data_IF_961345018741
#
_entry.id   IF_961345018741
#
_cell.length_a   1.000
_cell.length_b   1.000
_cell.length_c   1.000
_cell.angle_alpha   90.00
_cell.angle_beta   90.00
_cell.angle_gamma   90.00
#
_symmetry.space_group_name_H-M   'P 1'
#
loop_
_entity.id
_entity.type
_entity.pdbx_description
1 polymer ?
#
# COMPACT_ATOMS: atom_id res chain seq x y z
N UNK A 1 31.72 -0.85 63.34
CA UNK A 1 31.47 -0.77 61.54
C UNK A 1 30.53 -1.17 61.20
N UNK A 2 29.70 -0.53 60.94
CA UNK A 2 29.41 0.68 60.39
C UNK A 2 29.54 1.01 58.93
N UNK A 3 28.73 0.83 57.57
CA UNK A 3 28.68 2.00 56.59
C UNK A 3 26.87 1.76 56.40
N UNK A 4 26.39 1.86 56.82
CA UNK A 4 25.41 3.12 56.54
C UNK A 4 26.04 3.96 55.82
N UNK A 5 25.70 4.66 55.05
CA UNK A 5 25.17 6.17 54.51
C UNK A 5 25.76 6.47 53.21
N UNK A 6 24.43 6.63 52.45
CA UNK A 6 23.73 7.09 51.25
C UNK A 6 22.87 7.07 50.37
N UNK A 7 21.77 6.43 51.17
CA UNK A 7 19.91 6.71 50.62
C UNK A 7 19.34 7.10 51.87
N UNK A 8 19.23 8.72 52.27
CA UNK A 8 18.57 9.53 52.67
C UNK A 8 17.25 8.81 52.79
N UNK A 9 15.74 9.09 53.25
CA UNK A 9 14.70 8.94 53.01
C UNK A 9 14.36 10.35 52.74
N UNK A 10 14.38 10.34 51.49
CA UNK A 10 13.13 11.19 51.20
C UNK A 10 12.03 11.07 51.36
N UNK A 11 11.04 11.54 51.84
CA UNK A 11 9.68 11.06 52.23
C UNK A 11 8.45 11.75 51.66
N UNK A 12 9.16 11.60 50.56
CA UNK A 12 8.40 12.65 49.31
C UNK A 12 7.84 11.99 48.06
N UNK A 13 8.27 10.40 48.19
CA UNK A 13 8.02 9.84 46.59
C UNK A 13 6.85 8.97 47.10
N UNK A 14 6.10 9.35 45.53
CA UNK A 14 4.99 8.98 45.45
C UNK A 14 5.13 7.90 44.78
N UNK A 15 5.78 6.64 44.77
CA UNK A 15 5.95 5.59 44.28
C UNK A 15 5.19 4.52 44.91
N UNK A 16 3.58 5.16 44.62
CA UNK A 16 2.82 3.76 43.80
C UNK A 16 1.25 4.37 42.97
N UNK A 17 1.16 4.33 42.02
CA UNK A 17 0.48 4.74 41.18
C UNK A 17 0.84 5.23 39.93
N UNK A 18 0.38 5.17 38.67
CA UNK A 18 1.00 5.38 37.55
C UNK A 18 2.22 5.53 37.16
N UNK A 19 2.20 3.75 36.56
CA UNK A 19 2.58 3.14 35.65
C UNK A 19 2.63 3.04 34.06
N UNK A 20 1.26 3.40 33.96
CA UNK A 20 0.33 3.23 32.47
C UNK A 20 0.73 4.50 31.93
N UNK A 21 0.96 5.59 32.43
CA UNK A 21 0.91 6.55 31.35
C UNK A 21 2.37 7.07 30.50
N UNK A 22 2.65 6.74 29.76
CA UNK A 22 3.28 6.65 28.45
C UNK A 22 2.65 6.22 27.21
N UNK A 23 1.69 7.50 27.23
CA UNK A 23 0.86 7.71 26.02
C UNK A 23 1.79 8.58 25.05
N UNK A 24 2.65 7.72 24.26
CA UNK A 24 3.04 8.63 22.81
C UNK A 24 1.63 9.40 22.12
N UNK A 25 2.12 10.69 22.38
CA UNK A 25 0.59 11.23 21.46
C UNK A 25 0.76 11.54 20.54
N UNK A 26 -0.74 12.24 20.19
CA UNK A 26 -0.61 12.41 18.42
C UNK A 26 -0.06 13.03 17.82
N UNK A 27 0.71 14.14 18.44
CA UNK A 27 1.90 14.50 17.96
C UNK A 27 3.50 14.09 17.29
N UNK A 28 3.44 12.81 18.86
CA UNK A 28 4.69 11.86 18.06
C UNK A 28 3.86 10.97 17.12
N UNK A 29 2.87 10.73 16.39
CA UNK A 29 2.09 9.89 15.55
C UNK A 29 2.19 10.36 14.38
N UNK A 30 2.19 11.96 13.94
CA UNK A 30 2.88 12.89 12.88
C UNK A 30 4.10 12.94 12.89
N UNK A 31 5.09 12.76 13.51
CA UNK A 31 6.37 12.44 13.22
C UNK A 31 7.13 11.79 13.10
N UNK A 32 6.33 10.41 13.78
CA UNK A 32 6.62 8.97 12.75
C UNK A 32 6.12 8.44 11.75
N UNK A 33 5.22 9.34 11.27
CA UNK A 33 4.59 8.72 10.08
C UNK A 33 4.70 9.36 8.49
N UNK A 34 5.79 10.45 8.70
CA UNK A 34 6.01 10.56 7.13
C UNK A 34 7.61 11.48 6.58
N UNK A 35 8.63 10.95 7.07
CA UNK A 35 9.77 10.88 7.33
C UNK A 35 10.56 10.09 6.53
N UNK A 36 10.03 9.65 5.39
CA UNK A 36 10.63 8.45 4.73
C UNK A 36 11.97 9.67 3.90
N UNK A 37 13.21 9.37 5.06
CA UNK A 37 14.04 9.98 4.90
C UNK A 37 15.38 9.11 3.89
N UNK A 38 16.34 9.98 3.53
CA UNK A 38 17.08 9.04 2.55
C UNK A 38 18.04 7.97 3.84
N UNK A 39 18.46 6.82 3.18
CA UNK A 39 19.22 5.52 4.01
C UNK A 39 20.28 5.90 5.63
N UNK A 40 20.18 6.81 5.93
CA UNK A 40 20.86 7.33 6.91
C UNK A 40 19.74 7.28 8.52
N UNK A 41 18.73 7.23 8.19
CA UNK A 41 18.00 7.11 9.84
C UNK A 41 17.85 5.62 10.30
N UNK A 42 18.25 5.85 11.73
CA UNK A 42 18.02 4.05 12.31
C UNK A 42 17.02 3.49 11.81
N UNK A 43 17.12 2.18 11.81
CA UNK A 43 15.83 1.18 11.48
C UNK A 43 14.57 1.57 12.91
N UNK A 44 13.26 1.65 12.13
CA UNK A 44 12.10 1.41 13.36
C UNK A 44 11.65 -0.35 13.23
N UNK A 45 10.81 -0.53 14.12
CA UNK A 45 9.57 -1.60 14.63
C UNK A 45 8.55 -0.92 15.38
N UNK A 46 7.63 -0.66 15.11
CA UNK A 46 6.41 -0.34 15.59
C UNK A 46 5.27 -0.81 15.43
N UNK A 47 4.49 -1.15 16.57
CA UNK A 47 3.26 -1.88 16.57
C UNK A 47 2.19 -0.82 16.96
N UNK A 48 1.27 -0.89 16.03
CA UNK A 48 0.20 -0.10 16.00
C UNK A 48 -0.68 -0.71 17.13
N UNK A 49 -0.94 -0.59 18.24
CA UNK A 49 -1.93 -1.15 18.79
C UNK A 49 -3.44 0.00 19.11
N UNK A 50 -4.60 -0.56 19.64
CA UNK A 50 -5.89 -0.25 19.78
C UNK A 50 -6.90 -1.27 19.74
N UNK A 51 -8.06 -0.63 19.85
CA UNK A 51 -9.27 -1.55 19.50
C UNK A 51 -10.07 -1.49 18.16
N UNK A 52 -10.74 -2.72 18.01
CA UNK A 52 -11.52 -2.63 16.60
C UNK A 52 -12.06 -1.25 15.79
N UNK A 53 -11.57 -1.17 14.66
CA UNK A 53 -12.28 0.17 13.96
C UNK A 53 -11.43 1.87 13.95
N UNK A 54 -10.42 1.50 14.94
CA UNK A 54 -9.28 2.73 15.52
C UNK A 54 -8.46 3.21 14.20
N UNK A 55 -8.32 2.71 12.97
CA UNK A 55 -7.56 2.92 11.60
C UNK A 55 -6.34 2.37 11.64
N UNK A 56 -6.41 1.46 12.18
CA UNK A 56 -4.70 1.02 12.73
C UNK A 56 -4.09 -0.12 11.19
N UNK A 57 -5.25 -0.83 10.07
CA UNK A 57 -5.21 -1.34 8.84
C UNK A 57 -5.06 -0.16 8.12
N UNK A 58 -5.61 0.61 8.25
CA UNK A 58 -5.61 2.43 7.51
C UNK A 58 -4.00 2.96 7.72
N UNK A 59 -3.85 2.96 8.58
CA UNK A 59 -2.13 3.42 8.59
C UNK A 59 -1.07 2.71 8.12
N UNK A 60 -1.12 1.35 7.92
CA UNK A 60 -0.47 0.55 7.66
C UNK A 60 -0.84 0.84 5.71
N UNK A 61 -1.75 1.12 5.37
CA UNK A 61 -2.13 1.45 4.30
C UNK A 61 -1.08 2.68 3.82
N UNK A 62 -1.30 3.96 4.57
CA UNK A 62 -0.61 5.01 4.55
C UNK A 62 0.95 4.73 4.59
N UNK A 63 1.04 3.89 4.97
CA UNK A 63 2.64 3.82 5.14
C UNK A 63 2.87 2.66 4.00
N UNK A 64 2.08 2.14 3.24
CA UNK A 64 2.87 1.28 2.01
C UNK A 64 2.62 2.39 0.66
N UNK A 65 1.57 3.29 0.64
CA UNK A 65 2.03 4.56 0.14
C UNK A 65 3.27 5.43 0.21
N UNK A 66 3.29 5.22 1.49
CA UNK A 66 4.31 6.38 1.64
C UNK A 66 6.12 5.55 1.07
N UNK A 67 6.05 4.11 0.88
CA UNK A 67 7.04 3.09 0.51
C UNK A 67 6.50 3.02 -0.54
N UNK A 68 5.83 3.39 -1.95
CA UNK A 68 5.66 3.56 -3.07
C UNK A 68 6.11 4.43 -4.18
N UNK A 69 6.64 4.21 -4.80
CA UNK A 69 7.21 5.11 -5.85
C UNK A 69 6.48 5.07 -7.33
N UNK A 70 5.74 6.13 -7.47
CA UNK A 70 4.87 5.92 -8.95
C UNK A 70 6.33 6.98 -10.25
N UNK A 71 6.99 5.97 -10.52
CA UNK A 71 7.45 6.64 -11.71
C UNK A 71 6.78 7.09 -13.09
N UNK A 72 7.07 8.33 -13.59
CA UNK A 72 6.19 8.58 -14.64
C UNK A 72 6.88 7.67 -15.69
N UNK A 73 6.07 7.42 -16.86
CA UNK A 73 6.45 6.35 -17.91
C UNK A 73 8.11 7.22 -18.10
N UNK A 74 8.78 6.70 -18.68
CA UNK A 74 10.09 7.18 -20.00
C UNK A 74 9.86 8.22 -20.37
N UNK A 75 10.58 9.45 -20.31
CA UNK A 75 10.37 10.99 -20.63
C UNK A 75 10.09 10.62 -22.65
N UNK A 76 9.24 10.66 -22.71
CA UNK A 76 8.98 10.54 -24.38
C UNK A 76 9.97 11.39 -25.29
N UNK A 77 9.83 12.57 -24.42
CA UNK A 77 11.10 13.54 -25.61
C UNK A 77 12.13 13.29 -25.70
N UNK A 78 12.10 12.29 -24.44
CA UNK A 78 14.01 11.96 -24.42
C UNK A 78 14.33 10.79 -24.95
N UNK A 79 13.72 9.83 -25.18
CA UNK A 79 13.48 8.90 -25.56
C UNK A 79 13.42 9.27 -27.13
N UNK A 80 12.55 10.01 -28.09
CA UNK A 80 12.63 10.03 -28.99
C UNK A 80 14.14 11.18 -29.68
N UNK A 81 14.14 11.93 -28.44
CA UNK A 81 15.68 12.31 -28.43
C UNK A 81 16.92 12.27 -28.90
N UNK A 82 16.80 10.73 -28.20
CA UNK A 82 17.91 9.65 -28.02
C UNK A 82 18.16 8.91 -29.23
N UNK A 83 16.82 8.58 -29.79
CA UNK A 83 16.64 8.00 -30.98
C UNK A 83 17.11 8.81 -32.51
N UNK A 84 16.58 9.99 -32.65
CA UNK A 84 16.89 10.77 -33.59
C UNK A 84 18.20 10.99 -33.87
N UNK A 85 18.79 11.26 -32.32
CA UNK A 85 19.95 12.47 -31.82
C UNK A 85 21.37 11.72 -32.83
N UNK A 86 21.51 10.39 -32.94
CA UNK A 86 23.17 9.88 -33.62
C UNK A 86 22.89 9.57 -35.23
N UNK A 87 21.48 9.89 -35.58
CA UNK A 87 21.05 9.69 -37.08
C UNK A 87 21.57 11.26 -38.01
N UNK A 88 22.13 10.38 -39.34
CA UNK A 88 22.06 11.65 -40.25
C UNK A 88 20.49 11.72 -40.89
N UNK A 89 20.63 12.85 -41.80
CA UNK A 89 19.32 13.02 -41.93
C UNK A 89 18.85 11.69 -43.14
N UNK A 90 20.01 11.29 -43.49
CA UNK A 90 19.27 10.42 -44.59
C UNK A 90 18.32 8.92 -43.92
N UNK A 91 19.40 8.76 -42.77
CA UNK A 91 18.85 7.50 -41.74
C UNK A 91 17.34 7.89 -41.08
N UNK A 92 17.43 9.47 -40.46
CA UNK A 92 15.96 9.79 -40.20
C UNK A 92 14.83 9.67 -41.18
N UNK A 93 15.03 10.13 -42.68
CA UNK A 93 14.01 9.66 -43.85
C UNK A 93 13.76 8.05 -43.73
N UNK A 94 14.76 6.98 -44.11
CA UNK A 94 14.68 6.25 -44.05
C UNK A 94 13.52 5.31 -42.56
N UNK A 95 14.32 6.05 -41.52
CA UNK A 95 13.06 5.39 -40.20
C UNK A 95 12.15 5.92 -40.09
N UNK A 96 11.64 7.14 -40.98
CA UNK A 96 9.93 7.89 -40.97
C UNK A 96 9.17 6.76 -42.16
N UNK A 97 10.10 6.22 -42.84
CA UNK A 97 9.58 5.27 -43.81
C UNK A 97 9.26 4.09 -43.01
N UNK A 98 10.19 3.36 -42.63
CA UNK A 98 10.21 2.32 -41.65
C UNK A 98 9.16 2.30 -41.08
N UNK A 99 8.73 3.28 -40.20
CA UNK A 99 7.95 3.30 -39.14
C UNK A 99 6.71 3.73 -40.31
N UNK A 100 6.46 4.24 -40.99
CA UNK A 100 4.74 4.60 -41.46
C UNK A 100 4.31 3.18 -42.45
N UNK A 101 5.63 2.85 -43.11
CA UNK A 101 5.29 1.01 -43.61
C UNK A 101 5.03 0.27 -42.66
N UNK A 102 5.46 -0.12 -41.23
CA UNK A 102 4.52 -0.87 -40.36
C UNK A 102 3.18 -0.23 -40.57
N UNK A 103 2.73 0.70 -40.61
CA UNK A 103 1.06 1.83 -40.61
C UNK A 103 0.48 0.89 -41.43
N UNK A 104 1.02 0.70 -42.50
CA UNK A 104 0.46 0.16 -43.73
C UNK A 104 0.77 1.29 -44.96
N UNK A 105 1.21 2.46 -44.55
CA UNK A 105 1.83 3.34 -45.52
C UNK A 105 3.39 3.61 -46.38
N UNK A 106 3.39 3.30 -47.52
CA UNK A 106 4.75 2.99 -47.93
C UNK A 106 5.19 4.20 -49.04
N UNK A 107 4.29 5.45 -49.65
CA UNK A 107 4.40 6.38 -50.36
C UNK A 107 4.13 7.78 -49.32
N UNK A 108 5.23 8.43 -49.28
CA UNK A 108 5.50 10.15 -48.39
C UNK A 108 5.34 10.91 -49.31
N UNK A 109 4.74 12.10 -49.21
CA UNK A 109 5.10 13.70 -49.66
C UNK A 109 6.31 13.84 -48.75
N UNK A 110 6.88 14.84 -49.50
CA UNK A 110 7.98 15.90 -48.76
C UNK A 110 7.22 16.39 -47.05
N UNK A 111 5.72 17.44 -47.27
CA UNK A 111 5.81 17.82 -46.17
C UNK A 111 4.98 17.23 -45.49
N UNK A 112 4.64 15.92 -45.55
CA UNK A 112 4.49 14.63 -44.37
C UNK A 112 5.61 14.22 -43.84
N UNK A 113 6.98 14.19 -44.35
CA UNK A 113 8.03 13.67 -43.78
C UNK A 113 8.33 14.93 -42.84
N UNK A 114 8.54 16.08 -43.51
CA UNK A 114 8.72 17.23 -42.50
C UNK A 114 8.05 17.49 -41.12
N UNK A 115 6.64 17.09 -41.35
CA UNK A 115 5.94 17.45 -40.03
C UNK A 115 5.67 16.15 -39.29
N UNK A 116 6.75 14.87 -39.83
CA UNK A 116 6.61 13.49 -38.91
C UNK A 116 7.63 14.31 -37.75
N UNK A 117 7.69 13.36 -36.66
CA UNK A 117 7.73 13.95 -35.06
C UNK A 117 9.24 13.65 -35.17
N UNK A 118 9.69 12.37 -35.61
CA UNK A 118 11.03 12.30 -35.60
C UNK A 118 11.72 13.34 -36.26
N UNK A 119 11.27 13.72 -37.50
CA UNK A 119 11.86 14.97 -38.39
C UNK A 119 12.21 16.45 -37.52
N UNK A 120 11.25 16.10 -37.01
CA UNK A 120 10.79 17.65 -35.78
C UNK A 120 11.84 17.55 -34.85
N UNK A 121 11.77 16.45 -34.36
CA UNK A 121 12.85 16.55 -32.67
C UNK A 121 14.20 16.24 -33.76
N UNK A 122 14.96 16.10 -34.90
CA UNK A 122 16.03 16.10 -35.43
C UNK A 122 16.45 17.41 -35.65
N UNK A 123 14.91 18.36 -35.99
CA UNK A 123 15.39 19.42 -36.78
C UNK A 123 15.83 20.37 -35.72
N UNK A 124 15.02 20.18 -34.44
CA UNK A 124 15.19 21.20 -33.06
C UNK A 124 16.13 20.82 -32.30
N UNK A 125 17.11 19.37 -32.45
CA UNK A 125 18.30 19.48 -32.01
C UNK A 125 19.35 20.13 -32.80
N UNK A 126 19.02 20.05 -33.98
CA UNK A 126 20.21 20.43 -34.89
C UNK A 126 20.21 22.18 -35.18
N UNK A 127 19.22 22.92 -33.82
CA UNK A 127 19.10 24.10 -34.08
C UNK A 127 18.52 25.09 -35.15
N UNK A 128 17.80 24.00 -36.36
CA UNK A 128 16.93 23.97 -37.90
C UNK A 128 15.73 24.65 -37.34
N UNK A 129 15.69 25.54 -37.79
CA UNK A 129 13.87 26.29 -37.93
C UNK A 129 13.37 26.54 -39.65
N UNK A 130 14.50 26.80 -39.80
CA UNK A 130 14.00 27.38 -41.56
C UNK A 130 14.42 26.14 -42.74
N UNK A 131 14.04 25.95 -43.67
CA UNK A 131 14.43 25.36 -45.02
C UNK A 131 13.89 23.68 -44.91
N UNK A 132 13.53 23.63 -43.82
CA UNK A 132 13.14 22.06 -43.82
C UNK A 132 12.61 21.03 -44.74
N UNK A 133 11.58 21.54 -45.41
CA UNK A 133 11.65 20.69 -46.91
C UNK A 133 12.61 21.01 -48.22
N UNK A 134 13.79 21.90 -47.79
CA UNK A 134 14.57 21.93 -48.78
C UNK A 134 15.74 21.21 -48.15
N UNK A 135 15.71 20.83 -46.78
CA UNK A 135 17.18 19.45 -46.30
C UNK A 135 16.33 18.09 -46.63
N UNK A 136 14.92 17.48 -46.68
CA UNK A 136 14.20 16.69 -47.30
C UNK A 136 14.60 16.12 -48.52
N UNK A 137 13.85 16.89 -49.70
CA UNK A 137 13.97 17.52 -50.50
C UNK A 137 15.50 17.04 -51.12
N UNK A 138 16.68 17.64 -50.96
CA UNK A 138 18.07 17.28 -51.26
C UNK A 138 18.41 16.13 -50.68
N UNK A 139 18.02 15.21 -49.80
CA UNK A 139 18.89 14.22 -48.75
C UNK A 139 18.05 13.27 -50.08
N UNK A 140 16.30 13.27 -50.26
CA UNK A 140 15.76 12.16 -51.03
C UNK A 140 16.19 12.33 -52.73
N UNK A 141 16.62 13.42 -53.32
CA UNK A 141 17.38 13.75 -54.64
C UNK A 141 18.30 13.31 -54.40
N UNK A 142 19.54 13.53 -53.67
CA UNK A 142 20.84 12.77 -53.54
C UNK A 142 21.15 11.40 -53.19
N UNK A 143 20.02 10.42 -52.50
CA UNK A 143 19.89 9.62 -52.19
C UNK A 143 18.77 8.25 -53.34
N UNK A 144 18.84 8.82 -54.34
CA UNK A 144 17.84 8.54 -55.41
C UNK A 144 18.25 7.60 -56.36
N UNK A 145 17.54 6.39 -56.79
CA UNK A 145 17.57 5.38 -57.86
C UNK A 145 18.33 6.38 -59.00
N UNK A 146 19.37 5.92 -59.76
CA UNK A 146 20.24 6.63 -61.10
C UNK A 146 19.25 6.04 -62.44
N UNK A 147 18.19 4.93 -62.11
CA UNK A 147 17.72 4.80 -62.89
C UNK A 147 16.40 5.24 -63.08
N UNK A 148 15.99 6.12 -62.18
CA UNK A 148 14.24 7.18 -61.59
C UNK A 148 14.53 7.66 -63.03
N UNK A 149 13.02 7.49 -63.30
CA UNK A 149 12.46 8.10 -64.68
C UNK A 149 11.86 9.39 -64.29
N UNK A 150 11.61 9.65 -62.88
CA UNK A 150 11.03 11.38 -62.39
C UNK A 150 12.04 11.94 -62.15
N UNK A 151 13.12 11.40 -61.21
CA UNK A 151 13.99 12.27 -60.57
C UNK A 151 15.18 12.09 -61.03
N UNK A 152 15.44 13.85 -61.84
CA UNK A 152 16.16 14.43 -62.53
C UNK A 152 17.10 14.92 -61.59
N UNK A 153 18.35 14.91 -61.14
CA UNK A 153 19.89 15.03 -60.09
C UNK A 153 20.72 14.33 -60.64
N UNK A 154 21.76 15.51 -61.06
CA UNK A 154 22.94 14.98 -61.72
C UNK A 154 23.90 14.46 -60.18
N UNK A 155 24.11 15.24 -58.89
CA UNK A 155 24.63 14.49 -57.60
C UNK A 155 24.49 13.50 -56.86
N UNK A 156 24.26 11.99 -57.77
CA UNK A 156 23.71 11.24 -56.59
C UNK A 156 24.50 10.34 -55.87
N UNK A 157 24.61 9.67 -54.84
CA UNK A 157 25.46 9.20 -53.92
C UNK A 157 25.09 7.78 -54.65
N UNK A 158 26.42 7.39 -54.37
CA UNK A 158 26.46 5.61 -55.29
C UNK A 158 25.63 4.88 -54.62
N UNK A 159 24.81 4.53 -53.31
CA UNK A 159 24.24 3.80 -53.04
C UNK A 159 22.81 4.53 -53.25
N UNK A 160 21.56 4.31 -53.84
CA UNK A 160 20.14 4.71 -53.77
C UNK A 160 19.45 3.87 -52.42
N UNK A 161 18.64 4.72 -51.67
CA UNK A 161 17.72 4.57 -50.73
C UNK A 161 16.11 4.36 -51.07
N UNK A 162 15.52 5.66 -52.20
CA UNK A 162 14.52 6.17 -52.35
C UNK A 162 14.66 6.52 -53.87
N UNK A 163 12.82 6.42 -54.18
CA UNK A 163 12.55 6.96 -56.00
C UNK A 163 11.28 7.62 -55.36
N UNK A 164 10.75 8.53 -56.44
CA UNK A 164 9.57 8.81 -56.40
C UNK A 164 8.41 8.54 -57.52
N UNK A 165 7.41 8.50 -57.39
CA UNK A 165 6.50 8.10 -58.27
C UNK A 165 6.24 9.25 -59.06
N UNK A 166 5.32 9.13 -60.02
CA UNK A 166 4.83 9.83 -61.00
C UNK A 166 3.45 10.92 -60.32
N UNK A 167 3.27 10.87 -59.09
CA UNK A 167 2.45 11.61 -58.17
C UNK A 167 3.24 12.71 -57.06
N UNK A 168 4.52 12.64 -57.66
CA UNK A 168 4.87 13.52 -56.96
C UNK A 168 5.58 12.64 -54.85
N UNK A 169 5.14 11.66 -54.55
CA UNK A 169 5.43 10.50 -53.87
C UNK A 169 6.83 9.95 -53.76
N UNK A 170 6.97 9.78 -52.38
CA UNK A 170 8.30 9.27 -52.48
C UNK A 170 8.42 8.08 -51.65
N UNK A 171 9.39 7.24 -51.78
CA UNK A 171 9.04 5.64 -51.56
C UNK A 171 10.63 5.08 -51.04
N UNK A 172 10.91 4.38 -50.38
CA UNK A 172 11.91 3.18 -50.02
C UNK A 172 12.39 2.16 -51.37
N UNK A 173 13.26 2.20 -51.70
CA UNK A 173 13.89 0.75 -52.90
C UNK A 173 13.54 -0.55 -51.98
N UNK A 174 13.32 -1.35 -52.62
CA UNK A 174 13.09 -3.01 -51.81
C UNK A 174 14.90 -2.91 -52.05
N UNK A 175 15.41 -2.77 -52.53
CA UNK A 175 16.91 -3.09 -52.50
C UNK A 175 17.49 -2.56 -51.59
N UNK A 176 16.70 -1.64 -50.91
CA UNK A 176 17.91 -0.76 -49.87
C UNK A 176 17.50 -1.24 -48.59
N UNK A 177 16.14 -2.42 -48.71
CA UNK A 177 15.81 -2.60 -47.25
C UNK A 177 16.69 -3.82 -46.42
N UNK A 178 17.61 -4.55 -47.20
CA UNK A 178 18.93 -5.36 -46.47
C UNK A 178 19.67 -4.34 -45.83
N UNK A 179 19.87 -3.40 -46.11
CA UNK A 179 20.72 -2.04 -45.52
C UNK A 179 20.55 -1.60 -44.39
N UNK A 180 19.23 -1.52 -43.90
CA UNK A 180 18.32 -0.78 -42.88
C UNK A 180 17.98 -1.72 -41.64
N UNK A 181 19.14 -2.81 -41.98
CA UNK A 181 18.76 -4.03 -40.66
C UNK A 181 18.51 -3.07 -39.36
N UNK A 182 19.82 -2.61 -38.99
CA UNK A 182 20.21 -2.08 -37.60
C UNK A 182 18.96 -0.76 -37.47
N UNK A 183 18.11 -0.19 -38.38
CA UNK A 183 17.58 1.00 -38.37
C UNK A 183 16.40 0.36 -38.20
N UNK A 184 15.86 -1.31 -38.60
CA UNK A 184 14.39 -1.61 -38.48
C UNK A 184 14.99 -2.21 -36.72
N UNK A 185 16.06 -2.49 -36.26
CA UNK A 185 16.39 -3.04 -34.85
C UNK A 185 15.99 -1.43 -33.55
N UNK A 186 16.66 -0.24 -34.16
CA UNK A 186 16.71 0.41 -33.61
C UNK A 186 15.15 1.18 -33.31
N UNK A 187 14.77 0.83 -34.33
CA UNK A 187 13.02 1.42 -34.23
C UNK A 187 11.90 0.36 -33.35
N UNK A 188 12.45 -0.48 -33.48
CA UNK A 188 11.65 -1.59 -33.08
C UNK A 188 11.65 -1.43 -31.36
N UNK A 189 13.31 -1.65 -31.01
CA UNK A 189 13.55 -1.05 -29.36
C UNK A 189 12.82 0.18 -28.54
N UNK A 190 12.59 1.00 -29.99
CA UNK A 190 12.74 2.08 -29.18
C UNK A 190 10.30 2.33 -28.84
N UNK A 191 10.13 1.13 -29.73
CA UNK A 191 8.48 1.30 -29.78
C UNK A 191 8.12 0.30 -28.73
N UNK A 192 9.21 -0.88 -28.23
CA UNK A 192 9.21 -1.61 -27.30
C UNK A 192 9.39 -0.82 -26.00
N UNK A 193 10.39 -0.12 -25.81
CA UNK A 193 10.66 0.86 -24.91
C UNK A 193 8.89 1.85 -24.16
N UNK A 194 8.75 2.43 -25.02
CA UNK A 194 7.58 3.34 -25.06
C UNK A 194 6.36 2.12 -24.66
N UNK A 195 6.34 0.91 -25.21
CA UNK A 195 5.16 0.18 -24.48
C UNK A 195 5.17 -0.29 -23.30
N UNK A 196 6.43 -0.63 -22.65
CA UNK A 196 6.83 -0.97 -21.28
C UNK A 196 7.32 0.15 -20.49
N UNK A 197 7.24 1.45 -21.10
CA UNK A 197 6.97 2.69 -20.01
C UNK A 197 5.65 2.75 -19.85
N UNK A 198 5.04 2.01 -19.45
CA UNK A 198 3.85 1.76 -18.18
C UNK A 198 4.30 3.10 -17.01
N UNK A 199 3.57 3.55 -16.28
CA UNK A 199 3.44 4.24 -14.97
C UNK A 199 4.16 2.72 -14.40
N UNK A 200 4.79 3.04 -13.74
CA UNK A 200 5.57 1.71 -13.20
C UNK A 200 5.92 2.34 -11.37
N UNK A 201 4.83 1.45 -10.39
CA UNK A 201 4.83 1.51 -9.22
C UNK A 201 5.99 0.54 -8.64
N UNK A 202 6.78 1.27 -8.20
CA UNK A 202 8.24 0.95 -7.69
C UNK A 202 7.73 0.32 -6.04
N UNK A 203 6.98 -1.05 -5.51
CA UNK A 203 6.20 -1.01 -4.37
C UNK A 203 7.76 -1.35 -3.42
N UNK A 204 8.22 -0.97 -2.28
CA UNK A 204 9.13 -1.11 -1.36
C UNK A 204 8.75 -2.05 -0.37
N UNK A 205 7.36 -2.16 -0.32
CA UNK A 205 6.95 -2.74 0.93
C UNK A 205 6.66 -4.11 0.74
N UNK A 206 6.45 -5.20 1.63
CA UNK A 206 5.75 -6.05 1.36
C UNK A 206 4.83 -6.30 2.84
N UNK A 207 3.30 -6.45 2.35
CA UNK A 207 2.15 -6.74 3.33
C UNK A 207 2.03 -8.19 3.46
N UNK A 208 1.84 -8.68 4.99
CA UNK A 208 1.20 -9.87 5.08
C UNK A 208 0.42 -9.50 7.16
N UNK A 209 -0.60 -10.87 6.37
CA UNK A 209 -1.48 -10.84 7.18
C UNK A 209 -1.15 -12.09 8.40
N UNK A 210 -1.14 -11.94 9.87
CA UNK A 210 -0.60 -13.06 10.41
C UNK A 210 -2.13 -13.43 10.95
N UNK A 211 -2.40 -14.85 10.73
CA UNK A 211 -3.25 -15.70 11.27
C UNK A 211 -2.82 -17.69 11.56
N UNK A 212 -3.52 -18.10 12.38
CA UNK A 212 -3.42 -18.45 13.48
C UNK A 212 -2.19 -20.24 12.02
N UNK A 213 -2.61 -20.12 11.14
CA UNK A 213 -1.93 -21.39 10.45
C UNK A 213 -0.55 -20.69 10.02
N UNK A 214 0.12 -19.29 9.74
CA UNK A 214 0.93 -18.67 9.37
C UNK A 214 2.81 -18.87 10.10
N UNK A 215 3.05 -19.32 9.12
CA UNK A 215 4.14 -19.73 10.24
C UNK A 215 5.66 -19.28 9.34
N UNK A 216 7.04 -19.82 10.11
CA UNK A 216 8.25 -19.72 9.76
C UNK A 216 8.62 -19.78 8.35
N UNK A 217 8.04 -21.07 7.68
CA UNK A 217 8.28 -21.36 6.15
C UNK A 217 7.41 -20.06 5.35
N UNK A 218 6.51 -19.53 5.74
CA UNK A 218 5.81 -18.47 4.85
C UNK A 218 6.50 -16.79 5.29
N UNK A 219 7.37 -16.75 5.87
CA UNK A 219 7.82 -15.66 6.28
C UNK A 219 9.34 -15.72 6.56
N UNK A 220 10.10 -16.37 6.71
CA UNK A 220 11.45 -16.53 6.61
C UNK A 220 11.68 -17.29 5.04
N UNK A 221 11.73 -18.71 5.88
CA UNK A 221 12.06 -19.66 4.29
C UNK A 221 11.60 -21.13 5.01
N UNK A 222 11.02 -21.99 3.98
CA UNK A 222 10.48 -23.13 3.66
C UNK A 222 10.49 -23.74 2.34
N UNK A 223 10.06 -25.69 3.05
CA UNK A 223 10.86 -26.25 1.96
C UNK A 223 9.22 -26.42 0.97
N UNK A 224 9.62 -26.23 0.01
CA UNK A 224 8.23 -26.60 -1.07
C UNK A 224 8.27 -27.83 -2.30
N UNK A 225 7.82 -28.66 -2.31
CA UNK A 225 7.86 -29.43 -3.92
C UNK A 225 7.78 -28.83 -5.08
N UNK A 226 8.62 -29.09 -5.47
CA UNK A 226 8.51 -28.62 -7.16
C UNK A 226 8.49 -30.31 -7.64
N UNK A 227 7.49 -30.37 -8.85
CA UNK A 227 7.67 -31.15 -9.80
C UNK A 227 9.15 -30.82 -11.00
N UNK A 228 9.98 -31.85 -10.98
CA UNK A 228 11.09 -31.50 -12.34
C UNK A 228 10.43 -32.10 -13.23
N UNK A 229 11.29 -31.51 -14.92
CA UNK A 229 10.70 -32.02 -16.26
C UNK A 229 10.77 -33.52 -16.35
N UNK A 230 11.31 -34.27 -15.34
CA UNK A 230 11.34 -35.36 -15.45
C UNK A 230 10.02 -36.54 -14.66
N UNK A 231 9.21 -35.48 -14.04
CA UNK A 231 8.26 -35.98 -13.12
C UNK A 231 8.35 -36.48 -12.19
N UNK A 232 9.95 -36.48 -11.74
CA UNK A 232 9.96 -36.40 -10.47
C UNK A 232 10.06 -35.51 -9.13
N UNK A 233 9.50 -35.33 -7.86
CA UNK A 233 9.58 -34.56 -7.11
C UNK A 233 10.58 -34.53 -6.18
N UNK A 234 11.22 -33.31 -6.75
CA UNK A 234 12.02 -32.43 -5.84
C UNK A 234 11.86 -31.52 -4.73
N UNK A 235 12.62 -31.43 -3.61
CA UNK A 235 12.48 -30.72 -2.71
C UNK A 235 13.02 -29.50 -2.69
N UNK A 236 12.47 -28.08 -2.91
CA UNK A 236 13.69 -26.63 -3.13
C UNK A 236 13.03 -25.67 -1.75
N UNK A 237 13.50 -24.96 -0.86
CA UNK A 237 13.94 -24.19 -0.48
C UNK A 237 13.49 -22.77 -0.86
N UNK A 238 12.64 -22.04 -0.53
CA UNK A 238 12.25 -21.21 -0.88
C UNK A 238 12.19 -20.06 -0.08
N UNK A 239 12.52 -18.58 -0.36
CA UNK A 239 12.38 -17.31 0.69
C UNK A 239 11.54 -17.15 0.96
N UNK A 240 11.05 -16.97 2.00
CA UNK A 240 9.64 -16.25 2.36
C UNK A 240 9.58 -14.60 2.58
N UNK A 241 8.38 -14.06 2.72
CA UNK A 241 8.34 -12.75 2.72
C UNK A 241 9.00 -11.59 2.96
N UNK A 242 9.91 -11.99 4.43
CA UNK A 242 10.77 -11.07 4.97
C UNK A 242 11.75 -11.34 4.48
N UNK A 243 12.62 -12.89 3.93
CA UNK A 243 13.62 -13.05 3.48
C UNK A 243 13.59 -12.13 1.68
N UNK A 244 12.78 -12.47 1.45
CA UNK A 244 12.62 -11.81 -0.06
C UNK A 244 12.56 -10.26 0.13
N UNK A 245 11.71 -9.50 0.57
CA UNK A 245 11.82 -8.22 1.37
C UNK A 245 13.54 -8.04 1.50
N UNK A 246 13.96 -8.67 2.44
CA UNK A 246 15.19 -8.39 2.75
C UNK A 246 16.64 -8.44 1.78
N UNK A 247 16.32 -9.14 0.70
CA UNK A 247 16.93 -9.46 -0.77
C UNK A 247 16.80 -8.05 -1.44
N UNK A 248 15.69 -7.58 -1.12
CA UNK A 248 15.20 -6.22 -2.54
C UNK A 248 16.23 -4.94 -1.59
N UNK A 249 16.11 -5.06 -0.58
CA UNK A 249 16.52 -4.17 0.51
C UNK A 249 18.29 -4.12 0.18
N UNK A 250 18.80 -5.39 0.40
CA UNK A 250 20.12 -5.12 0.31
C UNK A 250 20.99 -4.86 -0.95
N UNK A 251 19.67 -5.09 -2.16
CA UNK A 251 20.10 -4.60 -3.58
C UNK A 251 20.06 -3.18 -4.13
N UNK A 252 19.40 -2.89 -2.65
CA UNK A 252 19.19 -1.19 -3.35
C UNK A 252 19.05 -0.60 -1.93
N UNK A 253 20.49 -0.25 -1.78
CA UNK A 253 20.69 0.54 0.07
C UNK A 253 20.58 1.74 0.37
N UNK A 254 20.11 2.58 -1.10
CA UNK A 254 19.56 3.68 -1.44
C UNK A 254 18.34 4.12 -1.01
N UNK A 255 17.52 3.34 -0.78
CA UNK A 255 16.09 3.31 -0.50
C UNK A 255 15.60 2.23 0.64
N UNK A 256 14.79 2.75 1.75
CA UNK A 256 14.17 2.26 2.70
C UNK A 256 13.11 1.27 1.96
N UNK A 257 12.64 0.09 2.44
CA UNK A 257 11.69 -0.92 2.54
C UNK A 257 10.88 -1.40 4.14
N UNK A 258 9.60 -1.32 3.78
CA UNK A 258 9.02 -1.60 5.11
C UNK A 258 8.43 -3.04 5.08
N UNK A 259 8.48 -3.94 5.67
CA UNK A 259 7.83 -5.28 6.20
C UNK A 259 6.37 -4.53 6.72
N UNK A 260 5.33 -4.84 6.24
CA UNK A 260 3.98 -4.64 6.96
C UNK A 260 3.57 -5.77 7.53
N UNK A 261 2.71 -5.84 8.48
CA UNK A 261 2.45 -7.19 9.04
C UNK A 261 1.13 -6.51 10.04
N UNK A 262 -0.01 -6.84 8.83
CA UNK A 262 -1.49 -6.79 10.23
C UNK A 262 -1.92 -8.50 10.86
N UNK A 263 -2.27 -7.65 12.07
CA UNK A 263 -2.67 -8.47 13.15
C UNK A 263 -1.54 -9.69 13.75
N UNK A 264 -0.47 -8.80 14.04
CA UNK A 264 0.32 -9.67 14.63
C UNK A 264 0.62 -10.67 15.88
N UNK A 265 -0.65 -10.28 16.13
CA UNK A 265 -0.84 -11.12 17.77
C UNK A 265 -1.73 -12.12 17.28
N UNK A 266 -2.28 -12.61 15.96
CA UNK A 266 -2.89 -13.86 15.51
C UNK A 266 -2.09 -14.99 14.98
N UNK A 267 -0.52 -15.12 15.03
CA UNK A 267 -0.01 -15.95 15.15
C UNK A 267 1.14 -16.21 16.08
N UNK A 268 1.93 -17.19 16.15
CA UNK A 268 2.74 -17.42 17.31
C UNK A 268 4.14 -16.57 16.90
N UNK A 269 4.35 -15.35 17.14
CA UNK A 269 5.42 -14.68 16.60
C UNK A 269 6.90 -14.81 16.39
N UNK A 270 6.92 -14.99 17.98
CA UNK A 270 8.11 -16.17 17.89
C UNK A 270 8.55 -17.12 16.86
N UNK A 271 7.38 -17.98 17.28
CA UNK A 271 7.65 -19.30 15.93
C UNK A 271 8.04 -18.82 14.99
N UNK A 272 7.29 -17.84 14.33
CA UNK A 272 7.03 -16.96 12.45
C UNK A 272 8.11 -16.39 12.67
N UNK A 273 9.14 -15.31 13.46
CA UNK A 273 10.77 -14.88 13.26
C UNK A 273 11.83 -16.05 13.26
N UNK A 274 11.12 -17.03 14.16
CA UNK A 274 12.46 -18.10 14.27
C UNK A 274 13.97 -17.90 15.11
N UNK A 275 15.02 -17.71 14.71
CA UNK A 275 16.30 -17.41 14.72
C UNK A 275 16.75 -15.68 14.19
N UNK A 276 15.70 -14.73 13.80
CA UNK A 276 15.64 -13.59 13.26
C UNK A 276 15.39 -12.77 14.38
N UNK A 277 14.40 -13.44 15.25
CA UNK A 277 14.32 -12.63 16.66
C UNK A 277 14.88 -11.89 17.06
N UNK A 278 16.01 -12.20 17.07
CA UNK A 278 17.30 -11.17 18.06
C UNK A 278 17.78 -9.69 16.75
N UNK A 279 17.68 -10.35 15.10
CA UNK A 279 18.08 -9.75 14.13
C UNK A 279 17.28 -8.49 13.63
N UNK A 280 16.16 -8.56 14.22
CA UNK A 280 15.43 -7.50 14.09
C UNK A 280 15.42 -6.19 14.78
N UNK A 281 16.28 -6.39 16.16
CA UNK A 281 16.72 -5.55 17.07
C UNK A 281 17.56 -4.33 16.25
N UNK A 282 16.56 -2.99 16.04
CA UNK A 282 17.43 -1.35 15.12
C UNK A 282 19.02 -1.71 15.17
N UNK A 283 19.69 -2.03 16.85
CA UNK A 283 21.21 -2.14 16.78
C UNK A 283 22.35 -3.26 15.94
N UNK A 284 21.54 -4.44 15.97
CA UNK A 284 21.84 -6.03 15.60
C UNK A 284 21.67 -6.14 14.12
N UNK A 285 20.78 -4.55 13.22
CA UNK A 285 20.72 -4.83 11.45
C UNK A 285 22.30 -4.35 11.12
N UNK A 286 22.68 -5.06 9.70
CA UNK A 286 23.57 -4.64 8.96
C UNK A 286 23.75 -3.41 8.41
N UNK A 287 25.00 -3.41 9.01
CA UNK A 287 25.35 -1.55 9.16
C UNK A 287 24.90 -0.79 9.67
N UNK A 288 24.82 -1.54 11.01
CA UNK A 288 24.57 -0.58 12.35
C UNK A 288 25.81 -1.04 13.57
N UNK A 289 25.88 -0.58 14.43
CA UNK A 289 27.31 -1.03 15.43
C UNK A 289 27.30 -2.40 15.82
N UNK A 290 26.42 -2.94 16.53
CA UNK A 290 26.52 -4.20 16.73
C UNK A 290 26.10 -5.15 15.48
N UNK A 291 26.31 -4.93 14.36
CA UNK A 291 25.83 -5.68 13.47
C UNK A 291 26.04 -7.49 13.32
N UNK A 292 24.61 -8.17 13.64
CA UNK A 292 25.46 -9.47 13.68
C UNK A 292 24.50 -10.43 12.55
N UNK A 293 24.60 -11.71 12.46
CA UNK A 293 24.37 -12.64 11.34
C UNK A 293 23.93 -13.76 12.27
N UNK A 294 22.85 -14.71 11.60
CA UNK A 294 22.80 -16.27 11.94
C UNK A 294 22.31 -16.97 10.59
N UNK A 295 23.00 -18.33 11.42
CA UNK A 295 22.95 -19.60 9.97
C UNK A 295 21.05 -19.32 10.19
N UNK A 296 20.72 -19.81 8.75
CA UNK A 296 19.19 -19.70 8.78
C UNK A 296 19.16 -21.67 8.41
N UNK A 297 17.99 -21.97 9.21
CA UNK A 297 17.50 -23.37 9.57
C UNK A 297 17.44 -24.15 8.20
N UNK A 298 16.97 -23.80 7.23
CA UNK A 298 16.83 -24.97 5.97
C UNK A 298 17.88 -24.53 5.12
N UNK A 299 18.17 -23.85 4.95
CA UNK A 299 19.22 -23.29 3.71
C UNK A 299 20.70 -23.20 4.26
N UNK A 300 20.76 -23.28 5.44
CA UNK A 300 22.21 -22.78 6.54
C UNK A 300 22.87 -22.04 5.70
N UNK A 301 22.28 -21.05 4.91
CA UNK A 301 22.85 -19.85 4.80
C UNK A 301 23.13 -18.31 5.95
N UNK A 302 23.92 -18.03 5.87
CA UNK A 302 24.17 -16.77 7.19
C UNK A 302 23.37 -15.63 6.37
N UNK A 303 22.83 -15.32 7.22
CA UNK A 303 21.65 -14.01 7.02
C UNK A 303 21.54 -12.69 8.11
N UNK A 304 21.84 -11.89 7.62
CA UNK A 304 21.42 -10.38 8.96
C UNK A 304 20.41 -9.79 7.92
N UNK A 305 19.47 -9.06 8.93
CA UNK A 305 18.33 -8.06 8.49
C UNK A 305 19.23 -6.45 7.99
N UNK A 306 19.04 -6.29 7.11
CA UNK A 306 19.46 -4.97 6.58
C UNK A 306 18.60 -3.70 7.47
N UNK A 307 19.36 -2.26 7.56
CA UNK A 307 19.62 -1.35 8.10
C UNK A 307 18.17 -0.82 7.43
N UNK A 308 18.23 -0.47 6.33
CA UNK A 308 17.30 0.01 5.86
C UNK A 308 15.89 -0.52 5.68
N UNK A 309 16.02 -1.59 6.00
CA UNK A 309 14.43 -2.22 6.27
C UNK A 309 13.83 -1.55 7.54
N UNK A 310 12.59 -1.58 7.26
CA UNK A 310 11.44 -0.91 8.85
C UNK A 310 10.37 -1.91 9.13
N UNK A 311 9.92 -2.15 9.99
CA UNK A 311 8.75 -3.10 10.73
C UNK A 311 7.95 -2.48 11.12
N UNK A 312 6.58 -2.48 10.85
CA UNK A 312 5.66 -2.06 11.15
C UNK A 312 4.03 -3.14 11.25
N UNK A 313 3.66 -3.28 12.02
CA UNK A 313 2.67 -3.95 12.38
C UNK A 313 1.30 -3.43 13.32
N UNK A 314 0.22 -4.16 12.79
CA UNK A 314 -1.01 -4.08 14.18
C UNK A 314 -1.57 -4.69 14.88
N UNK A 315 -2.05 -4.55 16.17
CA UNK A 315 -2.55 -5.73 16.62
C UNK A 315 -4.00 -4.76 17.80
N UNK A 316 -4.80 -5.77 17.65
CA UNK A 316 -5.77 -5.54 18.64
C UNK A 316 -6.25 -6.06 19.47
N UNK A 317 -6.63 -4.65 20.83
CA UNK A 317 -6.26 -5.29 21.82
C UNK A 317 -7.05 -6.25 22.63
N UNK A 318 -8.54 -6.32 21.97
CA UNK A 318 -9.02 -6.88 22.23
C UNK A 318 -9.49 -8.75 22.09
N UNK A 319 -8.25 -9.21 21.21
CA UNK A 319 -8.37 -10.61 21.33
C UNK A 319 -7.62 -10.95 22.30
N UNK A 320 -8.21 -11.26 23.14
CA UNK A 320 -7.76 -12.04 24.70
C UNK A 320 -7.55 -13.35 24.22
N UNK A 321 -7.90 -14.29 23.32
CA UNK A 321 -7.89 -15.31 22.95
C UNK A 321 -6.56 -15.64 22.49
N UNK A 322 -6.04 -14.94 21.91
CA UNK A 322 -4.19 -14.62 21.12
C UNK A 322 -3.29 -14.94 21.89
N UNK A 323 -2.19 -15.73 21.55
CA UNK A 323 -1.09 -16.12 22.57
C UNK A 323 -0.86 -14.52 22.45
N UNK A 324 -0.05 -13.87 24.06
CA UNK A 324 -0.06 -12.44 24.19
C UNK A 324 1.42 -12.65 23.32
N UNK A 325 1.90 -11.32 22.84
CA UNK A 325 3.05 -10.71 22.40
C UNK A 325 4.56 -11.19 23.75
N UNK A 326 5.04 -11.83 23.53
CA UNK A 326 6.28 -12.16 25.06
C UNK A 326 7.12 -11.12 25.03
N UNK A 327 7.56 -11.10 26.00
CA UNK A 327 8.65 -10.04 26.99
C UNK A 327 10.05 -9.83 25.69
N UNK A 328 10.11 -10.53 24.91
CA UNK A 328 11.29 -10.63 24.24
C UNK A 328 11.09 -9.79 23.35
N UNK A 329 9.46 -9.75 22.51
CA UNK A 329 9.46 -8.91 21.37
C UNK A 329 9.15 -7.90 21.69
N UNK A 330 8.07 -7.65 22.91
CA UNK A 330 7.84 -6.28 23.54
C UNK A 330 9.06 -5.57 23.53
N UNK A 331 10.44 -5.78 23.99
CA UNK A 331 11.82 -4.92 24.15
C UNK A 331 12.02 -4.18 22.77
N UNK A 332 11.24 -4.92 21.74
CA UNK A 332 11.86 -5.44 20.09
C UNK A 332 11.66 -3.97 19.53
N UNK A 333 9.83 -3.61 20.01
CA UNK A 333 9.19 -2.60 18.97
C UNK A 333 8.86 -1.82 20.09
N UNK A 334 8.52 -0.53 18.96
CA UNK A 334 7.81 0.52 20.02
C UNK A 334 6.56 0.62 19.77
N UNK A 335 5.84 0.93 20.59
CA UNK A 335 4.07 0.67 21.09
C UNK A 335 3.29 2.03 21.17
N UNK A 336 2.44 1.73 19.70
CA UNK A 336 2.17 3.19 19.71
C UNK A 336 0.57 3.05 19.11
N UNK A 337 -0.37 3.60 20.50
CA UNK A 337 -2.01 3.74 20.64
C UNK A 337 -2.61 4.19 19.25
N UNK A 338 -3.43 3.67 19.06
CA UNK A 338 -4.45 3.96 17.96
C UNK A 338 -5.56 4.07 18.61
N UNK A 339 -6.08 5.58 19.65
CA UNK A 339 -7.55 5.84 20.22
C UNK A 339 -8.25 6.04 19.48
N UNK A 340 -9.56 5.93 19.56
CA UNK A 340 -10.98 6.49 18.97
C UNK A 340 -10.70 7.58 18.67
N UNK A 341 -11.11 8.13 17.44
CA UNK A 341 -11.00 9.54 16.86
C UNK A 341 -12.38 10.07 16.77
N UNK A 342 -13.15 10.01 17.29
CA UNK A 342 -14.59 10.74 17.45
C UNK A 342 -14.43 12.10 16.57
N UNK A 343 -13.74 13.02 16.67
CA UNK A 343 -13.86 14.67 16.36
C UNK A 343 -13.60 14.45 14.13
N UNK A 344 -13.42 13.10 13.86
CA UNK A 344 -13.55 12.54 12.19
C UNK A 344 -14.97 12.12 11.78
N UNK A 345 -15.89 12.06 12.43
CA UNK A 345 -17.17 11.71 12.51
C UNK A 345 -17.77 13.18 12.23
N UNK A 346 -18.53 13.47 11.29
CA UNK A 346 -20.10 14.44 10.57
C UNK A 346 -21.22 14.11 11.61
N UNK A 347 -22.44 14.70 11.29
CA UNK A 347 -23.19 14.59 11.73
C UNK A 347 -24.44 13.72 10.54
N UNK A 348 -25.73 13.74 11.17
CA UNK A 348 -26.60 12.90 10.67
C UNK A 348 -27.89 13.84 10.33
N UNK A 349 -28.71 13.85 9.40
CA UNK A 349 -29.94 15.11 9.75
C UNK A 349 -31.08 13.92 9.54
N UNK A 350 -32.23 13.89 10.02
CA UNK A 350 -33.83 13.09 10.21
C UNK A 350 -34.22 13.72 9.63
N UNK A 351 -35.29 13.39 8.98
CA UNK A 351 -36.19 13.82 8.21
C UNK A 351 -37.37 14.95 8.57
N UNK A 352 -37.41 14.84 10.09
CA UNK A 352 -38.41 16.63 10.86
C UNK A 352 -37.24 17.44 11.31
N UNK A 353 -35.86 17.38 10.43
CA UNK A 353 -34.73 18.47 11.24
C UNK A 353 -34.38 18.38 12.04
N UNK A 354 -34.34 17.17 13.02
CA UNK A 354 -33.44 16.82 13.76
C UNK A 354 -31.83 16.14 13.93
N UNK A 355 -30.77 16.75 14.10
CA UNK A 355 -29.67 16.94 14.22
C UNK A 355 -28.94 15.60 15.10
N UNK A 356 -28.19 15.02 14.62
CA UNK A 356 -27.12 14.16 15.39
C UNK A 356 -26.35 13.89 15.23
N UNK A 357 -25.54 14.66 16.36
CA UNK A 357 -23.98 14.63 16.36
C UNK A 357 -22.65 13.12 16.33
N UNK A 358 -22.64 12.39 15.74
CA UNK A 358 -22.16 11.61 15.56
C UNK A 358 -20.23 11.24 16.37
N UNK A 359 -19.87 12.52 16.54
CA UNK A 359 -18.83 12.67 17.07
C UNK A 359 -18.99 12.49 18.95
N UNK A 360 -20.11 12.97 19.37
CA UNK A 360 -20.59 13.06 20.73
C UNK A 360 -21.66 11.83 21.04
N UNK A 361 -21.72 11.35 20.21
CA UNK A 361 -22.63 10.00 20.56
C UNK A 361 -21.39 8.85 20.32
N UNK A 362 -20.40 8.68 19.39
CA UNK A 362 -19.19 8.28 19.97
C UNK A 362 -18.31 8.01 21.22
N UNK A 363 -18.32 9.18 21.51
CA UNK A 363 -17.71 9.68 22.49
C UNK A 363 -18.50 9.21 24.00
N UNK A 364 -19.59 9.52 23.73
CA UNK A 364 -20.31 9.13 25.09
C UNK A 364 -20.96 7.74 25.33
N UNK A 365 -20.60 7.08 24.34
CA UNK A 365 -20.75 5.54 23.92
C UNK A 365 -19.62 4.85 24.70
N UNK A 366 -18.19 5.33 24.32
CA UNK A 366 -17.06 4.86 24.68
C UNK A 366 -16.56 5.24 26.06
N UNK A 367 -17.40 6.72 26.66
CA UNK A 367 -17.52 6.79 27.98
C UNK A 367 -17.84 5.62 29.12
N UNK A 368 -19.26 5.20 28.30
CA UNK A 368 -19.89 4.56 29.19
C UNK A 368 -19.34 2.96 29.35
N UNK A 369 -18.63 2.70 27.98
CA UNK A 369 -17.90 1.14 27.43
C UNK A 369 -16.82 1.18 28.45
N UNK A 370 -16.23 2.31 28.63
CA UNK A 370 -15.05 2.23 29.60
C UNK A 370 -15.14 1.72 30.60
N UNK A 371 -16.17 2.54 30.69
CA UNK A 371 -16.53 2.35 32.77
C UNK A 371 -17.14 1.13 32.97
N UNK A 372 -17.76 0.11 32.21
CA UNK A 372 -18.27 -0.63 32.34
C UNK A 372 -17.91 -2.16 32.22
N UNK A 373 -17.08 -1.47 30.77
CA UNK A 373 -16.55 -2.94 30.30
C UNK A 373 -15.17 -2.94 30.23
N UNK A 374 -13.94 -1.49 30.18
CA UNK A 374 -13.09 -1.29 30.11
C UNK A 374 -12.68 -0.84 28.89
N UNK A 375 -11.09 0.51 29.05
CA UNK A 375 -10.75 0.87 27.95
C UNK A 375 -10.77 0.14 26.67
N UNK A 376 -10.12 -1.26 26.42
CA UNK A 376 -9.73 -2.11 25.41
C UNK A 376 -11.65 -2.61 24.84
N UNK A 377 -12.30 -2.28 25.70
CA UNK A 377 -14.08 -2.42 24.89
C UNK A 377 -14.15 -1.61 24.19
N UNK A 378 -13.57 -0.38 24.15
CA UNK A 378 -14.01 0.79 23.06
C UNK A 378 -14.41 0.50 21.81
N UNK A 379 -15.07 1.32 21.30
CA UNK A 379 -15.32 0.92 19.77
C UNK A 379 -14.65 1.93 18.56
N UNK A 380 -14.29 2.04 17.85
CA UNK A 380 -13.43 2.45 16.83
C UNK A 380 -14.40 3.33 15.97
N UNK A 381 -13.81 4.85 15.80
CA UNK A 381 -14.85 5.83 14.61
C UNK A 381 -14.72 5.23 13.85
N UNK A 382 -14.32 3.72 13.22
CA UNK A 382 -14.51 3.10 11.83
C UNK A 382 -16.03 2.98 11.65
N UNK A 383 -16.78 2.42 12.90
CA UNK A 383 -18.31 1.85 13.18
C UNK A 383 -19.13 3.08 13.24
N UNK A 384 -18.95 4.06 12.55
CA UNK A 384 -20.22 5.40 12.47
C UNK A 384 -19.55 6.43 11.34
N UNK A 385 -18.47 5.42 10.46
CA UNK A 385 -17.76 6.03 9.39
C UNK A 385 -18.34 6.50 7.64
N UNK A 386 -18.66 7.42 7.61
CA UNK A 386 -19.29 7.43 6.09
C UNK A 386 -21.05 7.08 6.18
N UNK A 387 -21.66 7.69 7.53
CA UNK A 387 -22.99 7.66 7.67
C UNK A 387 -23.35 8.89 7.49
N UNK A 388 -24.49 9.05 6.96
CA UNK A 388 -24.87 10.03 5.36
C UNK A 388 -26.02 9.95 5.81
N UNK A 389 -27.03 8.81 6.92
CA UNK A 389 -28.64 8.93 6.79
C UNK A 389 -28.79 8.42 7.83
N UNK A 390 -29.96 8.25 8.47
CA UNK A 390 -30.48 7.71 9.40
C UNK A 390 -30.52 6.27 9.57
N UNK A 391 -31.06 6.27 8.10
CA UNK A 391 -30.94 4.47 7.48
C UNK A 391 -29.70 3.88 7.42
N UNK A 392 -28.31 4.61 7.42
CA UNK A 392 -27.34 3.99 7.42
C UNK A 392 -26.85 3.83 9.07
N UNK A 393 -27.37 5.18 10.00
CA UNK A 393 -26.99 4.85 11.25
C UNK A 393 -27.86 3.43 12.23
N UNK A 394 -28.75 3.57 11.34
CA UNK A 394 -29.66 2.21 12.18
C UNK A 394 -29.15 1.03 11.69
N UNK A 395 -29.08 1.21 9.81
CA UNK A 395 -28.07 -0.30 9.97
C UNK A 395 -27.08 -0.67 10.63
N UNK A 396 -26.07 0.71 10.96
CA UNK A 396 -24.43 0.54 11.55
C UNK A 396 -25.03 -0.14 13.14
N UNK A 397 -26.03 0.65 13.97
CA UNK A 397 -26.33 -0.15 15.19
C UNK A 397 -26.94 -1.39 15.10
N UNK A 398 -28.02 -1.69 14.30
CA UNK A 398 -28.10 -3.15 14.36
C UNK A 398 -27.57 -4.35 13.91
N UNK A 399 -26.36 -4.31 12.68
CA UNK A 399 -26.22 -4.98 12.03
C UNK A 399 -24.24 -5.10 12.89
N UNK A 400 -23.82 -4.51 13.10
CA UNK A 400 -22.07 -4.62 13.59
C UNK A 400 -22.09 -3.98 15.18
N UNK A 401 -22.68 -2.71 15.55
CA UNK A 401 -22.66 -2.04 16.84
C UNK A 401 -23.28 -3.07 17.82
N UNK A 402 -24.65 -3.06 18.06
CA UNK A 402 -25.57 -3.97 19.35
C UNK A 402 -24.75 -5.34 18.99
N UNK A 403 -24.65 -5.94 17.60
CA UNK A 403 -24.16 -7.43 17.82
C UNK A 403 -22.66 -7.32 18.88
N UNK A 404 -22.13 -6.76 18.08
CA UNK A 404 -20.40 -7.31 18.91
C UNK A 404 -20.82 -6.91 20.46
N UNK A 405 -21.40 -5.86 20.80
CA UNK A 405 -21.47 -5.30 22.06
C UNK A 405 -22.13 -6.28 23.27
N UNK A 406 -23.69 -6.81 22.53
CA UNK A 406 -24.15 -8.16 22.88
C UNK A 406 -22.85 -9.44 23.39
N UNK A 407 -21.79 -9.44 22.11
CA UNK A 407 -21.54 -10.82 22.51
C UNK A 407 -19.99 -10.16 23.50
N UNK A 408 -19.46 -8.97 23.85
CA UNK A 408 -18.93 -8.35 24.67
C UNK A 408 -19.28 -8.50 26.19
N UNK A 409 -20.50 -7.87 25.94
CA UNK A 409 -21.65 -8.14 27.19
C UNK A 409 -21.58 -9.58 28.20
N UNK A 410 -20.98 -10.90 27.15
CA UNK A 410 -21.37 -12.04 27.64
C UNK A 410 -23.01 -12.75 27.95
N UNK A 411 -23.94 -11.87 27.03
CA UNK A 411 -25.50 -11.99 27.86
C UNK A 411 -26.09 -11.36 28.60
N UNK A 412 -25.59 -10.50 29.28
CA UNK A 412 -25.79 -9.70 29.99
C UNK A 412 -26.31 -7.78 29.50
N UNK A 413 -28.00 -8.77 29.41
CA UNK A 413 -28.50 -7.77 28.83
C UNK A 413 -28.87 -6.62 29.51
N UNK A 414 -28.64 -6.35 30.72
CA UNK A 414 -28.58 -4.82 31.70
C UNK A 414 -27.36 -4.20 31.22
N UNK A 415 -26.18 -4.67 31.02
CA UNK A 415 -24.99 -3.93 30.75
C UNK A 415 -25.38 -3.25 29.15
N UNK A 416 -25.90 -3.90 28.75
CA UNK A 416 -25.87 -3.63 26.92
C UNK A 416 -27.22 -2.49 27.24
N UNK A 417 -28.33 -2.11 28.21
CA UNK A 417 -29.30 -1.55 28.50
C UNK A 417 -28.64 0.01 28.82
N UNK A 418 -27.41 -0.70 30.01
CA UNK A 418 -26.47 0.91 30.18
C UNK A 418 -26.26 1.49 29.23
N UNK A 419 -25.87 1.19 28.51
CA UNK A 419 -24.59 1.29 27.49
C UNK A 419 -25.64 2.35 26.89
N UNK A 420 -26.16 1.47 25.97
CA UNK A 420 -27.60 2.07 24.71
C UNK A 420 -29.13 2.82 25.40
N UNK A 421 -29.27 2.75 26.38
CA UNK A 421 -30.29 3.17 26.82
C UNK A 421 -31.62 2.23 26.35
N UNK A 422 -32.98 2.14 27.70
CA UNK A 422 -33.82 1.78 27.18
C UNK A 422 -34.78 1.88 25.97
N UNK A 423 -34.35 2.96 25.32
CA UNK A 423 -35.17 3.38 24.42
C UNK A 423 -34.89 2.22 23.09
N UNK A 424 -33.36 1.77 22.87
CA UNK A 424 -32.99 0.71 22.01
C UNK A 424 -33.02 -0.25 22.57
N UNK A 425 -32.75 -0.84 24.19
CA UNK A 425 -32.69 -2.27 24.49
C UNK A 425 -33.78 -2.30 25.55
N UNK A 426 -34.60 -2.75 25.39
CA UNK A 426 -35.81 -3.61 26.33
C UNK A 426 -35.38 -4.78 26.86
N UNK A 427 -35.52 -4.84 28.21
CA UNK A 427 -34.97 -5.93 29.37
C UNK A 427 -36.29 -6.87 29.14
N UNK A 428 -36.53 -8.26 28.48
CA UNK A 428 -37.59 -9.22 28.47
C UNK A 428 -37.82 -10.32 30.32
N UNK A 429 -39.02 -9.88 30.86
CA UNK A 429 -39.10 -10.46 31.80
C UNK A 429 -38.64 -12.11 31.86
N UNK A 430 -38.16 -12.72 33.08
CA UNK A 430 -37.58 -13.94 32.69
C UNK A 430 -38.65 -14.88 33.48
N UNK A 431 -38.90 -15.83 32.24
CA UNK A 431 -40.23 -16.12 32.16
C UNK A 431 -41.38 -16.80 31.67
N UNK A 432 -41.29 -15.53 30.53
CA UNK A 432 -42.55 -15.27 29.33
C UNK A 432 -41.85 -15.86 27.77
N UNK A 433 -42.50 -17.20 27.52
CA UNK A 433 -42.41 -17.59 26.54
C UNK A 433 -44.34 -17.03 25.77
N UNK A 434 -43.72 -16.34 25.32
CA UNK A 434 -45.17 -15.53 23.80
C UNK A 434 -44.19 -15.12 22.74
N UNK A 435 -44.78 -15.66 21.81
CA UNK A 435 -44.01 -15.75 20.24
C UNK A 435 -44.32 -14.49 19.75
N UNK A 436 -42.61 -13.57 19.98
CA UNK A 436 -42.52 -12.25 18.99
C UNK A 436 -42.65 -12.24 17.55
N UNK A 437 -43.57 -12.38 17.01
CA UNK A 437 -43.47 -12.33 15.83
C UNK A 437 -42.88 -11.14 15.11
N UNK A 438 -41.88 -11.21 14.55
CA UNK A 438 -41.28 -9.76 13.77
C UNK A 438 -40.56 -9.28 14.49
N UNK A 439 -39.20 -9.79 14.48
CA UNK A 439 -37.89 -9.09 14.78
C UNK A 439 -36.78 -10.33 14.73
N UNK A 440 -35.68 -9.62 14.54
CA UNK A 440 -34.86 -11.05 14.44
C UNK A 440 -34.22 -11.02 16.28
N UNK A 441 -34.87 -11.92 17.03
CA UNK A 441 -34.21 -12.23 17.89
C UNK A 441 -32.94 -12.94 18.07
N UNK A 442 -31.92 -12.54 19.07
CA UNK A 442 -31.04 -13.39 19.39
C UNK A 442 -31.45 -14.59 20.43
N UNK A 443 -31.68 -15.87 19.67
CA UNK A 443 -32.10 -16.73 20.85
C UNK A 443 -30.99 -17.76 20.63
N UNK A 444 -30.75 -17.84 22.26
CA UNK A 444 -29.73 -18.93 22.69
C UNK A 444 -30.35 -19.36 24.05
N UNK A 445 -30.12 -20.82 23.76
CA UNK A 445 -30.48 -21.76 24.72
C UNK A 445 -30.41 -21.05 26.69
N UNK A 446 -30.78 -21.58 27.77
CA UNK A 446 -30.74 -21.21 28.92
C UNK A 446 -30.76 -19.83 30.10
N UNK A 447 -31.42 -20.04 31.48
CA UNK A 447 -31.19 -18.71 31.58
C UNK A 447 -30.42 -17.33 31.58
N UNK A 448 -30.91 -16.94 31.12
CA UNK A 448 -30.05 -15.00 30.81
C UNK A 448 -31.36 -14.47 30.37
N UNK A 449 -31.04 -13.14 31.13
CA UNK A 449 -31.59 -11.47 30.85
C UNK A 449 -31.84 -11.42 29.88
N UNK A 450 -33.56 -12.06 29.12
CA UNK A 450 -33.60 -11.85 27.56
C UNK A 450 -33.59 -9.94 27.43
N UNK A 451 -33.09 -9.77 25.32
CA UNK A 451 -33.63 -8.52 25.68
C UNK A 451 -34.04 -8.68 23.66
N UNK A 452 -34.73 -7.36 23.95
CA UNK A 452 -35.42 -7.23 22.23
C UNK A 452 -34.33 -5.74 21.92
N UNK A 453 -34.19 -5.33 20.41
CA UNK A 453 -33.73 -4.15 20.11
C UNK A 453 -35.19 -3.44 19.67
N UNK A 454 -35.48 -2.35 19.90
CA UNK A 454 -36.45 -1.67 19.41
C UNK A 454 -36.10 -0.86 17.56
N UNK A 455 -36.17 -1.69 16.88
CA UNK A 455 -35.97 -1.32 15.46
C UNK A 455 -36.36 0.04 15.25
N UNK A 456 -37.46 0.68 15.53
CA UNK A 456 -38.21 1.76 15.19
C UNK A 456 -37.52 2.81 15.85
N UNK A 457 -36.82 2.96 17.12
CA UNK A 457 -35.99 3.53 18.23
C UNK A 457 -34.86 4.33 17.05
N UNK A 458 -34.12 2.89 16.27
CA UNK A 458 -33.05 3.50 15.55
C UNK A 458 -33.17 4.52 13.96
N UNK A 459 -34.21 4.59 13.98
CA UNK A 459 -34.71 5.42 13.09
C UNK A 459 -34.98 6.99 13.41
N UNK A 460 -35.10 6.93 14.33
CA UNK A 460 -36.01 8.21 15.62
C UNK A 460 -34.07 9.17 16.27
N UNK A 461 -33.82 9.92 15.84
CA UNK A 461 -32.82 11.08 16.11
C UNK A 461 -32.78 11.77 17.30
N UNK A 462 -33.77 11.70 18.47
CA UNK A 462 -34.41 11.69 19.69
C UNK A 462 -33.26 10.89 20.48
N UNK A 463 -33.83 9.53 20.29
CA UNK A 463 -32.76 8.10 20.76
C UNK A 463 -31.41 8.34 20.79
N UNK A 464 -30.58 8.50 19.92
CA UNK A 464 -29.39 9.01 19.88
C UNK A 464 -28.98 10.06 20.40
N UNK A 465 -29.80 10.85 20.39
CA UNK A 465 -29.64 12.30 21.27
C UNK A 465 -29.74 11.99 22.74
N UNK A 466 -30.41 11.05 23.18
CA UNK A 466 -30.84 10.89 24.82
C UNK A 466 -29.07 9.71 25.70
N UNK A 467 -28.90 9.29 24.38
CA UNK A 467 -27.84 8.84 24.75
C UNK A 467 -26.43 9.63 25.44
N UNK A 468 -26.39 10.87 24.55
CA UNK A 468 -25.22 11.75 24.59
C UNK A 468 -25.83 13.07 25.81
N UNK A 469 -27.01 13.24 26.10
CA UNK A 469 -27.71 14.04 26.72
C UNK A 469 -27.34 14.05 28.39
N UNK A 470 -27.09 12.92 28.62
CA UNK A 470 -26.36 12.60 30.02
C UNK A 470 -25.31 13.02 30.10
N UNK A 471 -24.44 13.27 29.18
CA UNK A 471 -23.21 13.39 29.36
C UNK A 471 -22.72 15.10 29.41
#
# INVERSE_FOLDING_TARGET
>A
MRYNDKFGQDKDNPMTADWFAVAHTQADLENLAFDVGDGTRAPHNVIFTGVAGSSKTYRLQQLARAYSETRPPADRAALLNALVGQLSWRELLCLVFLQQAQQGKTLLKVPELTSHPFFVAKATQNQRQNNLSNTAWSVLMTYSSKDSTTVRYSQRAAQAFFDKDQGSSWFLLPESMPLLADLQTQLDDYQTTLKQATVTTIERFCLVSFHPAYGYDEFVEGIRPQMGSNGHMAYEIRAGAFLQLCAQATADPTHRYAMLIDEINRANVARVFGELLSLIEPSKRLGMPDAMQVQLAYSGKPFGVPRNVDIYATMNTQDHALAPLDLAMRRRFRFVTCLPQPQLLGTVMSADGAQVELSRLLAALNTKISQLLGADSQLGHSFLWQIDSMADLAAAFSQVIIPQLAHVCGQQGELLQAILGGQIIELLPTGQTQGVSGGFGYLPTSNVTRFCIHQHALYDAATYQAIYADD
#
